data_IF_367046875529
#
_entry.id   IF_367046875529
#
_cell.length_a   1.000
_cell.length_b   1.000
_cell.length_c   1.000
_cell.angle_alpha   90.00
_cell.angle_beta   90.00
_cell.angle_gamma   90.00
#
_symmetry.space_group_name_H-M   'P 1'
#
loop_
_entity.id
_entity.type
_entity.pdbx_description
1 polymer ?
#
# COMPACT_ATOMS: atom_id res chain seq x y z
N UNK A 1 24.43 -1.94 16.74
CA UNK A 1 24.49 -1.99 18.37
C UNK A 1 23.12 -1.19 18.00
N UNK A 2 22.21 -0.47 17.83
CA UNK A 2 21.27 0.04 18.24
C UNK A 2 20.15 -1.21 18.77
N UNK A 3 20.18 -2.31 18.67
CA UNK A 3 19.47 -3.19 19.07
C UNK A 3 19.58 -3.37 20.36
N UNK A 4 20.94 -3.48 20.70
CA UNK A 4 20.98 -4.35 22.22
C UNK A 4 20.45 -2.62 23.24
N UNK A 5 20.77 -1.34 22.55
CA UNK A 5 20.18 -0.48 23.98
C UNK A 5 18.67 -0.52 24.24
N UNK A 6 17.94 -1.48 23.57
CA UNK A 6 16.04 -1.63 23.48
C UNK A 6 16.05 -2.34 24.55
N UNK A 7 16.99 -3.56 25.28
CA UNK A 7 16.66 -4.50 25.81
C UNK A 7 16.72 -4.31 27.30
N UNK A 8 17.77 -3.02 27.77
CA UNK A 8 17.90 -2.10 28.82
C UNK A 8 17.12 -1.27 29.44
N UNK A 9 16.03 -1.04 28.91
CA UNK A 9 14.91 -0.10 28.98
C UNK A 9 13.51 -1.25 29.56
N UNK A 10 13.64 -2.36 29.59
CA UNK A 10 12.52 -3.18 29.59
C UNK A 10 13.19 -3.93 31.09
N UNK A 11 13.84 -3.75 31.33
CA UNK A 11 14.46 -4.25 32.69
C UNK A 11 13.72 -3.23 33.96
N UNK A 12 13.94 -1.76 33.88
CA UNK A 12 13.98 -0.96 34.98
C UNK A 12 12.15 -1.16 35.33
N UNK A 13 11.29 -1.20 34.69
CA UNK A 13 9.84 -1.50 34.53
C UNK A 13 8.91 -2.35 35.57
N UNK A 14 10.25 -2.81 36.31
CA UNK A 14 9.59 -4.12 37.15
C UNK A 14 9.83 -4.21 38.35
N UNK A 15 10.66 -2.80 39.58
CA UNK A 15 10.63 -2.96 40.60
C UNK A 15 9.67 -1.53 41.39
N UNK A 16 8.90 -1.37 40.71
CA UNK A 16 7.96 -0.77 41.60
C UNK A 16 7.00 -1.50 42.70
N UNK A 17 7.81 -1.33 43.80
CA UNK A 17 7.13 -2.28 44.93
C UNK A 17 5.55 -1.67 45.00
N UNK A 18 4.73 -2.98 44.88
CA UNK A 18 3.70 -2.55 45.08
C UNK A 18 3.40 -2.78 46.87
N UNK A 19 3.02 -1.49 47.12
CA UNK A 19 2.48 -1.05 48.56
C UNK A 19 1.08 -1.72 48.22
N UNK A 20 0.56 -2.46 49.18
CA UNK A 20 -0.70 -3.47 49.05
C UNK A 20 -1.61 -2.09 48.74
N UNK A 21 -2.89 -1.55 48.32
CA UNK A 21 -3.66 -0.97 47.99
C UNK A 21 -4.62 -1.19 49.03
N UNK A 22 -4.48 -1.07 50.08
CA UNK A 22 -5.59 -1.86 51.46
C UNK A 22 -6.50 -0.78 51.64
N UNK A 23 -8.01 -0.72 51.59
CA UNK A 23 -8.87 -0.09 51.61
C UNK A 23 -8.59 0.76 53.35
N UNK A 24 -8.64 1.21 53.48
CA UNK A 24 -8.88 2.70 54.41
C UNK A 24 -10.35 3.10 55.01
N UNK A 25 -10.84 2.55 56.45
CA UNK A 25 -12.12 3.43 57.01
C UNK A 25 -11.72 4.45 57.21
N UNK A 26 -12.93 5.03 57.59
CA UNK A 26 -12.49 6.93 57.92
C UNK A 26 -13.84 7.55 57.93
N UNK A 27 -14.25 8.87 58.26
CA UNK A 27 -14.90 9.70 58.01
C UNK A 27 -14.79 10.74 56.08
N UNK A 28 -15.21 10.51 55.36
CA UNK A 28 -15.26 11.29 54.41
C UNK A 28 -16.07 12.31 53.82
N UNK A 29 -15.18 13.33 53.10
CA UNK A 29 -16.38 14.35 52.48
C UNK A 29 -17.53 13.94 51.74
N UNK A 30 -18.58 14.33 51.73
CA UNK A 30 -19.79 13.67 51.25
C UNK A 30 -20.48 14.96 49.98
N UNK A 31 -21.71 14.92 50.23
CA UNK A 31 -21.88 16.17 49.69
C UNK A 31 -22.75 17.13 50.97
N UNK A 32 -21.97 18.05 50.93
CA UNK A 32 -22.34 19.21 51.99
C UNK A 32 -23.45 19.81 52.20
N UNK A 33 -24.58 19.62 51.08
CA UNK A 33 -26.26 20.16 51.04
C UNK A 33 -27.00 18.76 51.96
N UNK A 34 -26.07 17.34 52.20
CA UNK A 34 -26.97 16.20 52.26
C UNK A 34 -26.52 16.05 53.96
N UNK A 35 -25.19 15.51 53.75
CA UNK A 35 -24.50 15.34 54.78
C UNK A 35 -22.96 15.59 54.68
N UNK A 36 -22.14 17.14 55.66
CA UNK A 36 -20.98 17.33 55.16
C UNK A 36 -19.99 15.85 55.10
N UNK A 37 -19.90 15.31 55.89
CA UNK A 37 -18.73 14.02 56.22
C UNK A 37 -19.98 13.03 56.47
N UNK A 38 -19.43 11.76 55.67
CA UNK A 38 -20.17 10.52 56.01
C UNK A 38 -18.69 9.24 56.14
N UNK A 39 -19.14 8.30 57.03
CA UNK A 39 -18.15 6.96 57.41
C UNK A 39 -18.51 6.34 55.89
N UNK A 40 -16.98 5.64 55.48
CA UNK A 40 -17.22 5.27 53.74
C UNK A 40 -15.89 4.49 54.20
N UNK A 41 -15.47 3.79 53.08
CA UNK A 41 -14.41 2.84 52.72
C UNK A 41 -13.55 3.74 51.21
N UNK A 42 -11.94 4.15 51.96
CA UNK A 42 -11.11 4.85 50.79
C UNK A 42 -10.46 3.71 50.10
N UNK A 43 -9.86 3.25 48.59
CA UNK A 43 -8.99 2.81 48.27
C UNK A 43 -8.21 3.44 47.14
N UNK A 44 -7.05 3.61 47.26
CA UNK A 44 -6.06 4.32 46.36
C UNK A 44 -5.86 3.09 45.03
N UNK A 45 -6.07 3.13 43.59
CA UNK A 45 -5.52 2.23 42.69
C UNK A 45 -4.94 3.15 41.68
N UNK A 46 -3.65 2.04 40.78
CA UNK A 46 -3.28 2.68 39.95
C UNK A 46 -3.84 2.49 38.97
N UNK A 47 -4.87 3.23 38.27
CA UNK A 47 -5.84 3.54 37.23
C UNK A 47 -6.46 4.87 36.85
N UNK A 48 -6.54 5.04 36.08
CA UNK A 48 -6.97 6.51 35.49
C UNK A 48 -8.53 6.48 36.14
N UNK A 49 -8.83 7.30 36.44
CA UNK A 49 -10.07 7.74 37.58
C UNK A 49 -11.44 7.11 36.23
N UNK A 50 -11.43 7.22 35.14
CA UNK A 50 -12.15 6.87 33.99
C UNK A 50 -12.40 5.72 33.86
N UNK A 51 -10.99 4.47 33.77
CA UNK A 51 -10.95 3.74 33.98
C UNK A 51 -12.12 2.72 35.21
N UNK A 52 -11.35 3.86 36.16
CA UNK A 52 -12.23 3.18 37.50
C UNK A 52 -13.45 3.07 37.77
N UNK A 53 -14.38 4.34 37.04
CA UNK A 53 -15.17 4.64 37.09
C UNK A 53 -15.73 3.22 35.80
N UNK A 54 -15.50 3.36 34.64
CA UNK A 54 -16.16 2.15 33.88
C UNK A 54 -16.36 0.73 34.37
N UNK A 55 -15.08 0.45 35.37
CA UNK A 55 -15.31 -0.68 35.62
C UNK A 55 -16.48 -1.37 36.70
N UNK A 56 -16.44 0.06 38.17
CA UNK A 56 -17.10 0.14 38.76
C UNK A 56 -18.56 0.10 38.32
N UNK A 57 -19.16 1.15 37.25
CA UNK A 57 -19.94 0.84 37.20
C UNK A 57 -20.79 -0.09 36.69
N UNK A 58 -19.88 -1.25 35.84
CA UNK A 58 -19.90 -2.69 35.29
C UNK A 58 -20.14 -3.49 36.67
N UNK A 59 -19.56 -3.36 37.60
CA UNK A 59 -19.24 -4.49 38.57
C UNK A 59 -20.32 -4.12 39.40
N UNK A 60 -21.10 -3.00 39.69
CA UNK A 60 -22.32 -2.49 40.46
C UNK A 60 -23.50 -2.73 39.60
N UNK A 61 -23.32 -3.11 38.60
CA UNK A 61 -24.79 -2.99 37.58
C UNK A 61 -24.55 -5.08 37.14
N UNK A 62 -23.84 -5.66 37.38
CA UNK A 62 -23.33 -7.52 37.29
C UNK A 62 -24.19 -7.42 38.73
N UNK A 63 -23.45 -6.87 39.79
CA UNK A 63 -23.76 -7.53 41.11
C UNK A 63 -25.15 -7.27 41.72
N UNK A 64 -25.74 -6.16 41.44
CA UNK A 64 -27.04 -5.54 41.65
C UNK A 64 -28.03 -5.62 40.83
N UNK A 65 -27.92 -6.00 39.19
CA UNK A 65 -29.11 -6.10 38.31
C UNK A 65 -29.44 -4.19 38.06
N UNK A 66 -28.64 -3.30 38.88
CA UNK A 66 -29.33 -1.67 38.53
C UNK A 66 -27.95 -1.32 38.17
N UNK A 67 -28.30 0.03 37.44
CA UNK A 67 -26.98 0.58 36.50
C UNK A 67 -26.81 2.10 38.22
N UNK A 68 -26.04 2.62 37.68
CA UNK A 68 -25.15 3.75 38.62
C UNK A 68 -26.27 4.95 38.20
N UNK A 69 -26.70 5.87 39.09
CA UNK A 69 -27.06 7.05 38.85
C UNK A 69 -26.21 8.04 39.19
N UNK A 70 -26.46 9.14 38.90
CA UNK A 70 -25.35 10.76 39.17
C UNK A 70 -26.43 10.83 40.01
N UNK A 71 -25.61 11.40 41.24
CA UNK A 71 -26.56 12.05 42.20
C UNK A 71 -26.05 13.40 41.85
N UNK A 72 -24.37 14.15 42.82
CA UNK A 72 -24.24 15.34 42.75
C UNK A 72 -22.60 15.49 43.03
N UNK A 73 -22.07 16.21 42.46
CA UNK A 73 -20.21 16.31 43.08
C UNK A 73 -19.64 15.01 42.23
N UNK A 74 -19.92 14.35 40.97
CA UNK A 74 -19.24 13.39 40.99
C UNK A 74 -19.37 12.02 41.79
N UNK A 75 -20.62 12.06 42.84
CA UNK A 75 -20.98 10.85 43.33
C UNK A 75 -22.03 10.31 42.83
N UNK A 76 -21.88 8.60 42.15
CA UNK A 76 -22.58 8.01 41.84
C UNK A 76 -23.29 6.98 42.87
N UNK A 77 -24.53 7.08 42.80
CA UNK A 77 -25.29 6.21 43.63
C UNK A 77 -26.01 5.26 42.79
N UNK A 78 -26.14 3.83 43.49
CA UNK A 78 -26.90 3.00 43.55
C UNK A 78 -28.18 2.90 44.51
N UNK A 79 -29.38 2.89 44.41
CA UNK A 79 -30.51 3.05 45.36
C UNK A 79 -31.03 1.44 45.67
N UNK A 80 -31.40 1.29 46.50
CA UNK A 80 -32.48 0.21 47.17
C UNK A 80 -31.73 -0.97 46.40
N UNK A 81 -30.61 -1.51 46.37
CA UNK A 81 -30.04 -2.53 45.84
C UNK A 81 -29.37 -3.76 47.15
N UNK A 82 -29.16 -4.87 46.15
CA UNK A 82 -28.79 -6.48 47.16
C UNK A 82 -27.64 -6.41 46.53
N UNK A 83 -26.97 -6.34 47.16
CA UNK A 83 -24.73 -6.46 47.10
C UNK A 83 -24.60 -7.41 48.02
N UNK A 84 -25.02 -8.76 47.34
CA UNK A 84 -24.80 -9.79 48.38
C UNK A 84 -23.38 -9.99 48.77
N UNK A 85 -22.32 -9.80 48.32
CA UNK A 85 -21.31 -10.10 48.49
C UNK A 85 -20.47 -9.09 49.36
N UNK A 86 -21.80 -8.17 50.11
CA UNK A 86 -21.29 -7.07 51.21
C UNK A 86 -22.88 -6.98 52.09
N UNK A 87 -24.00 -7.25 51.78
CA UNK A 87 -25.19 -7.76 52.43
C UNK A 87 -26.12 -7.97 52.05
N UNK A 88 -26.91 -8.89 52.46
CA UNK A 88 -28.57 -9.61 52.06
C UNK A 88 -29.25 -8.12 52.33
N UNK A 89 -29.44 -7.54 53.04
CA UNK A 89 -30.51 -6.61 53.35
C UNK A 89 -30.53 -5.23 51.91
N UNK A 90 -31.24 -4.47 51.31
CA UNK A 90 -31.63 -3.42 50.81
C UNK A 90 -30.48 -2.53 51.44
N UNK A 91 -29.44 -1.90 50.66
CA UNK A 91 -28.83 -0.61 50.95
C UNK A 91 -29.05 0.57 49.63
N UNK A 92 -28.72 1.60 49.87
CA UNK A 92 -28.01 2.41 49.36
C UNK A 92 -26.88 2.90 48.58
N UNK A 93 -25.87 2.48 47.80
CA UNK A 93 -24.49 2.29 47.62
C UNK A 93 -23.95 3.90 47.00
N UNK A 94 -23.32 4.42 47.91
CA UNK A 94 -22.67 6.02 46.92
C UNK A 94 -20.79 6.01 46.91
N UNK A 95 -20.66 5.61 45.33
CA UNK A 95 -19.47 6.01 44.86
C UNK A 95 -19.13 7.11 44.74
N UNK A 96 -17.88 7.80 44.98
CA UNK A 96 -16.85 8.57 44.06
C UNK A 96 -15.67 8.21 43.45
N UNK A 97 -14.96 8.75 42.53
CA UNK A 97 -13.83 8.29 41.92
C UNK A 97 -13.01 9.71 41.82
N UNK A 98 -11.98 9.74 42.04
CA UNK A 98 -11.32 11.41 42.14
C UNK A 98 -9.75 11.24 41.49
N UNK A 99 -9.69 11.85 40.57
CA UNK A 99 -7.92 11.68 40.06
C UNK A 99 -7.19 12.08 40.98
N UNK A 100 -6.21 11.01 41.69
CA UNK A 100 -4.75 11.20 42.24
C UNK A 100 -3.37 12.16 41.21
N UNK A 101 -4.09 11.69 39.66
CA UNK A 101 -2.90 11.35 38.61
C UNK A 101 -3.52 11.41 37.17
N UNK A 102 -2.59 11.44 36.29
CA UNK A 102 -3.43 10.59 35.40
C UNK A 102 -3.42 9.28 35.30
N UNK A 103 -2.56 8.28 36.08
CA UNK A 103 -2.62 6.52 36.28
C UNK A 103 -2.96 6.76 37.43
N UNK A 104 -3.74 7.15 38.13
CA UNK A 104 -3.74 6.79 39.59
C UNK A 104 -5.22 7.62 39.77
N UNK A 105 -6.42 6.87 40.80
CA UNK A 105 -7.44 7.48 41.15
C UNK A 105 -7.93 6.96 42.65
N UNK A 106 -8.33 7.62 43.23
CA UNK A 106 -9.00 7.13 44.78
C UNK A 106 -10.29 6.82 44.24
N UNK A 107 -11.06 5.85 45.33
CA UNK A 107 -12.17 5.14 45.28
C UNK A 107 -13.10 5.78 46.23
N UNK A 108 -14.21 6.09 46.94
CA UNK A 108 -14.13 6.25 47.99
C UNK A 108 -16.22 5.47 48.32
N UNK A 109 -16.11 4.62 49.20
CA UNK A 109 -17.47 3.85 48.89
C UNK A 109 -18.45 4.28 50.19
N UNK A 110 -19.50 4.60 50.28
CA UNK A 110 -20.45 4.57 51.13
C UNK A 110 -21.77 4.14 51.57
N UNK A 111 -22.06 3.24 52.11
CA UNK A 111 -23.00 2.50 53.06
C UNK A 111 -23.89 3.12 53.40
N UNK A 112 -25.27 3.14 52.73
CA UNK A 112 -27.11 3.95 53.90
C UNK A 112 -27.68 3.07 53.78
N UNK A 113 -28.41 2.86 54.91
CA UNK A 113 -29.66 2.02 54.99
C UNK A 113 -30.57 2.81 54.75
N UNK A 114 -30.42 3.69 53.72
CA UNK A 114 -31.66 4.62 53.08
C UNK A 114 -31.41 5.96 53.88
N UNK A 115 -32.59 7.10 53.38
CA UNK A 115 -32.60 8.46 54.04
C UNK A 115 -31.39 8.81 54.54
N UNK A 116 -29.64 8.51 53.67
CA UNK A 116 -28.26 8.87 54.09
C UNK A 116 -27.88 8.73 55.37
N UNK A 117 -28.77 7.74 55.79
CA UNK A 117 -28.61 6.55 57.23
C UNK A 117 -27.12 5.87 56.95
N UNK A 118 -25.76 6.91 56.97
CA UNK A 118 -24.57 5.61 56.69
C UNK A 118 -24.09 4.67 57.80
N UNK A 119 -23.79 3.39 57.41
CA UNK A 119 -23.69 2.94 58.23
C UNK A 119 -22.14 3.04 59.06
N UNK A 120 -21.83 2.49 59.84
CA UNK A 120 -20.94 2.70 60.76
C UNK A 120 -19.76 1.35 60.94
N UNK A 121 -18.87 1.48 61.56
CA UNK A 121 -18.40 0.41 61.68
C UNK A 121 -18.94 -0.26 63.30
N UNK A 122 -18.91 0.72 64.16
CA UNK A 122 -19.88 0.25 65.66
C UNK A 122 -20.95 -0.35 65.23
N UNK A 123 -21.88 -0.15 64.78
CA UNK A 123 -23.07 -0.65 64.43
C UNK A 123 -23.20 -1.47 63.22
N UNK A 124 -22.09 -1.62 62.78
CA UNK A 124 -22.50 -2.43 61.16
C UNK A 124 -21.39 -3.29 60.60
N UNK A 125 -20.07 -3.76 61.83
CA UNK A 125 -18.91 -4.19 61.10
C UNK A 125 -19.43 -5.16 60.54
N UNK A 126 -19.57 -6.12 60.24
CA UNK A 126 -19.52 -7.14 59.69
C UNK A 126 -19.97 -6.40 57.95
N UNK A 127 -21.20 -5.92 57.44
CA UNK A 127 -21.39 -4.95 56.14
C UNK A 127 -19.99 -4.18 55.77
N UNK A 128 -19.66 -3.67 56.84
CA UNK A 128 -18.38 -2.33 56.25
C UNK A 128 -17.02 -3.71 55.99
N UNK A 129 -16.72 -4.65 56.89
CA UNK A 129 -15.63 -5.49 56.56
C UNK A 129 -15.99 -6.37 54.96
N UNK A 130 -17.30 -6.92 54.87
CA UNK A 130 -17.54 -7.12 53.33
C UNK A 130 -17.14 -6.09 52.59
N UNK A 131 -18.26 -4.99 52.52
CA UNK A 131 -17.43 -3.95 51.59
C UNK A 131 -16.09 -3.45 51.44
N UNK A 132 -15.10 -4.02 52.64
CA UNK A 132 -13.98 -3.58 52.03
C UNK A 132 -13.30 -4.54 51.62
N UNK A 133 -13.84 -6.29 51.97
CA UNK A 133 -13.37 -6.68 50.95
C UNK A 133 -13.26 -6.81 49.49
N UNK A 134 -15.00 -6.39 49.16
CA UNK A 134 -15.06 -6.45 47.80
C UNK A 134 -14.44 -5.08 47.46
N UNK A 135 -14.16 -3.99 47.82
CA UNK A 135 -13.63 -3.17 47.66
C UNK A 135 -11.82 -3.43 47.28
N UNK A 136 -11.10 -4.25 48.12
CA UNK A 136 -10.36 -4.41 47.47
C UNK A 136 -9.87 -5.72 46.48
N UNK A 137 -11.08 -5.75 46.01
CA UNK A 137 -10.85 -6.74 44.98
C UNK A 137 -10.49 -6.17 43.84
N UNK A 138 -10.99 -4.61 43.43
CA UNK A 138 -11.07 -3.79 42.61
C UNK A 138 -9.46 -3.69 41.73
N UNK A 139 -8.62 -3.85 42.47
CA UNK A 139 -7.24 -3.73 41.56
C UNK A 139 -7.37 -4.59 40.94
N UNK A 140 -7.76 -5.90 40.96
CA UNK A 140 -7.48 -6.98 40.13
C UNK A 140 -8.37 -7.29 38.93
N UNK A 141 -9.29 -6.61 39.20
CA UNK A 141 -10.91 -6.44 38.02
C UNK A 141 -10.04 -5.14 37.22
N UNK A 142 -9.46 -4.32 37.43
CA UNK A 142 -8.53 -3.51 36.95
C UNK A 142 -7.62 -3.73 35.86
N UNK A 143 -7.00 -4.75 37.10
CA UNK A 143 -5.66 -5.04 35.64
C UNK A 143 -6.25 -5.94 34.71
N UNK A 144 -7.54 -6.74 34.66
CA UNK A 144 -7.92 -7.85 34.27
C UNK A 144 -8.72 -6.72 32.99
N UNK A 145 -9.36 -5.86 33.38
CA UNK A 145 -10.13 -4.89 31.95
C UNK A 145 -9.03 -3.98 31.56
N UNK A 146 -8.18 -3.61 31.84
CA UNK A 146 -6.72 -3.30 31.26
C UNK A 146 -6.20 -4.28 30.27
N UNK A 147 -5.93 -5.39 30.50
CA UNK A 147 -5.46 -6.37 29.82
C UNK A 147 -6.98 -6.50 28.48
N UNK A 148 -7.77 -6.94 29.06
CA UNK A 148 -8.69 -6.83 28.06
C UNK A 148 -8.87 -5.53 26.65
N UNK A 149 -8.74 -4.45 27.44
CA UNK A 149 -8.59 -3.46 26.15
C UNK A 149 -7.21 -3.27 25.58
N UNK A 150 -6.20 -4.01 25.79
CA UNK A 150 -4.85 -4.15 25.39
C UNK A 150 -5.10 -5.38 23.90
N UNK A 151 -6.01 -6.04 24.64
CA UNK A 151 -6.06 -7.07 23.62
C UNK A 151 -6.57 -6.78 22.40
N UNK A 152 -7.90 -5.86 22.69
CA UNK A 152 -8.82 -5.23 21.51
C UNK A 152 -8.41 -4.34 20.83
N UNK A 153 -7.40 -3.47 21.28
CA UNK A 153 -6.44 -2.53 20.32
C UNK A 153 -5.76 -3.04 19.83
N UNK A 154 -5.02 -4.25 20.14
CA UNK A 154 -4.28 -4.98 19.18
C UNK A 154 -4.82 -5.87 18.10
N UNK A 155 -6.08 -6.35 18.78
CA UNK A 155 -6.82 -7.24 17.76
C UNK A 155 -7.48 -6.14 16.55
N UNK A 156 -7.89 -4.84 16.87
CA UNK A 156 -8.02 -3.89 15.81
C UNK A 156 -6.76 -3.17 14.93
N UNK A 157 -5.60 -3.74 15.11
CA UNK A 157 -4.19 -3.36 14.90
C UNK A 157 -4.58 -4.37 13.90
N UNK A 158 -4.70 -5.51 14.31
CA UNK A 158 -3.98 -6.92 13.08
C UNK A 158 -5.62 -6.80 12.04
N UNK A 159 -6.85 -6.34 12.06
CA UNK A 159 -7.60 -6.39 11.47
C UNK A 159 -7.34 -5.45 10.58
N UNK A 160 -6.62 -3.99 10.70
CA UNK A 160 -6.15 -3.46 9.75
C UNK A 160 -5.15 -3.80 9.17
N UNK A 161 -4.04 -4.04 9.34
CA UNK A 161 -3.15 -4.92 8.52
C UNK A 161 -3.55 -6.25 7.70
N UNK A 162 -3.98 -6.95 7.78
CA UNK A 162 -4.98 -7.41 7.29
C UNK A 162 -5.51 -7.01 6.13
N UNK A 163 -6.35 -6.06 6.20
CA UNK A 163 -6.86 -5.33 4.65
C UNK A 163 -5.97 -4.49 4.16
N UNK A 164 -4.97 -3.85 5.06
CA UNK A 164 -3.74 -3.56 4.00
C UNK A 164 -3.19 -4.60 2.95
N UNK A 165 -2.37 -5.64 3.42
CA UNK A 165 -2.41 -6.76 2.89
C UNK A 165 -3.09 -7.28 2.00
N UNK A 166 -4.24 -7.48 2.26
CA UNK A 166 -5.09 -7.69 0.68
C UNK A 166 -5.51 -6.60 -0.14
N UNK A 167 -5.11 -5.49 0.53
CA UNK A 167 -5.19 -4.62 -0.89
C UNK A 167 -4.00 -4.59 -1.19
N UNK A 168 -2.83 -5.06 -0.98
CA UNK A 168 -1.53 -5.08 -2.30
C UNK A 168 -1.28 -6.15 -2.61
N UNK A 169 -2.01 -7.16 -1.91
CA UNK A 169 -1.91 -8.92 -2.95
C UNK A 169 -2.90 -8.22 -4.08
N UNK A 170 -3.83 -7.47 -4.17
CA UNK A 170 -5.02 -7.43 -4.92
C UNK A 170 -4.44 -6.57 -6.47
N UNK A 171 -3.45 -5.60 -5.81
CA UNK A 171 -2.27 -4.25 -6.93
C UNK A 171 -1.18 -5.13 -7.19
N UNK A 172 -0.38 -6.57 -6.35
CA UNK A 172 0.50 -7.21 -7.72
C UNK A 172 -0.86 -7.91 -8.27
N UNK A 173 -1.44 -8.81 -8.09
CA UNK A 173 -2.07 -9.72 -9.23
C UNK A 173 -2.34 -8.17 -10.35
N UNK A 174 -3.22 -7.04 -10.11
CA UNK A 174 -2.68 -6.25 -11.25
C UNK A 174 -2.07 -5.70 -11.96
N UNK A 175 -0.73 -5.61 -11.33
CA UNK A 175 0.73 -5.09 -12.03
C UNK A 175 1.80 -6.42 -12.66
N UNK A 176 0.98 -7.62 -12.04
CA UNK A 176 1.19 -8.87 -12.88
C UNK A 176 0.45 -9.17 -14.44
N UNK A 177 -0.46 -8.60 -14.47
CA UNK A 177 -1.36 -9.15 -15.52
C UNK A 177 -0.72 -7.68 -16.43
N UNK A 178 -0.84 -6.54 -16.09
CA UNK A 178 -0.06 -5.04 -16.83
C UNK A 178 1.01 -5.95 -17.55
N UNK A 179 2.15 -6.02 -16.86
CA UNK A 179 3.27 -6.74 -17.12
C UNK A 179 3.06 -7.81 -17.98
N UNK A 180 2.40 -8.78 -18.07
CA UNK A 180 2.02 -9.77 -19.35
C UNK A 180 1.32 -9.32 -20.37
N UNK A 181 0.45 -8.64 -20.32
CA UNK A 181 0.28 -7.53 -21.39
C UNK A 181 1.31 -6.78 -22.49
N UNK A 182 2.36 -6.25 -21.77
CA UNK A 182 3.27 -5.38 -22.13
C UNK A 182 4.60 -6.04 -22.74
N UNK A 183 4.20 -7.68 -22.65
CA UNK A 183 5.11 -8.46 -22.62
C UNK A 183 4.60 -9.03 -24.39
N UNK A 184 3.18 -9.37 -24.01
CA UNK A 184 2.87 -9.87 -25.94
C UNK A 184 3.11 -8.48 -26.65
N UNK A 185 2.70 -7.27 -25.91
CA UNK A 185 2.89 -6.10 -26.77
C UNK A 185 4.35 -5.91 -27.66
N UNK A 186 4.62 -6.23 -26.78
CA UNK A 186 6.98 -6.20 -27.66
C UNK A 186 7.17 -6.93 -28.52
N UNK A 187 6.26 -8.65 -27.87
CA UNK A 187 6.63 -9.63 -28.86
C UNK A 187 5.98 -9.39 -30.53
N UNK A 188 4.55 -8.75 -30.44
CA UNK A 188 3.59 -8.55 -31.68
C UNK A 188 4.59 -7.15 -32.18
N UNK A 189 5.37 -6.28 -31.38
CA UNK A 189 6.07 -5.09 -32.39
C UNK A 189 7.49 -5.64 -32.91
N UNK A 190 8.08 -6.55 -32.17
CA UNK A 190 9.12 -7.54 -32.33
C UNK A 190 8.61 -8.25 -33.93
N UNK A 191 7.50 -8.68 -34.30
CA UNK A 191 7.22 -9.49 -35.17
C UNK A 191 6.93 -8.14 -36.48
N UNK A 192 6.30 -7.04 -36.01
CA UNK A 192 6.24 -6.12 -36.55
C UNK A 192 7.32 -5.59 -37.62
N UNK A 193 8.53 -5.51 -36.43
CA UNK A 193 9.77 -4.65 -36.77
C UNK A 193 10.52 -5.67 -37.93
N UNK A 194 10.89 -7.11 -37.90
CA UNK A 194 10.84 -7.67 -38.52
C UNK A 194 10.70 -8.12 -39.67
N UNK A 195 9.21 -8.13 -39.96
CA UNK A 195 8.61 -8.00 -40.79
C UNK A 195 8.51 -6.50 -41.98
N UNK A 196 8.82 -5.49 -41.11
CA UNK A 196 9.76 -4.11 -42.07
C UNK A 196 11.12 -4.64 -42.71
N UNK A 197 12.39 -4.93 -41.84
CA UNK A 197 13.38 -4.40 -42.58
C UNK A 197 13.42 -6.14 -43.56
N UNK A 198 12.79 -7.06 -43.18
CA UNK A 198 12.07 -8.09 -44.57
C UNK A 198 12.11 -6.85 -46.17
N UNK A 199 11.04 -6.27 -45.74
CA UNK A 199 10.65 -5.52 -47.03
C UNK A 199 11.60 -4.34 -47.16
N UNK A 200 12.54 -3.83 -46.18
CA UNK A 200 13.36 -3.01 -46.55
C UNK A 200 14.79 -3.79 -47.31
N UNK A 201 15.05 -4.84 -46.94
CA UNK A 201 15.68 -5.77 -47.80
C UNK A 201 15.57 -5.80 -49.33
N UNK A 202 14.37 -6.31 -49.77
CA UNK A 202 14.00 -6.51 -50.73
C UNK A 202 13.66 -5.13 -51.35
N UNK A 203 13.20 -3.97 -50.81
CA UNK A 203 13.19 -2.56 -52.06
C UNK A 203 14.62 -2.21 -52.09
N UNK A 204 16.14 -2.48 -51.09
CA UNK A 204 17.44 -2.34 -51.35
C UNK A 204 17.86 -3.11 -52.74
N UNK A 205 17.50 -4.50 -52.43
CA UNK A 205 17.65 -5.27 -53.32
C UNK A 205 17.26 -5.29 -54.79
N UNK A 206 15.83 -4.74 -55.20
CA UNK A 206 15.07 -4.07 -56.22
C UNK A 206 15.90 -2.71 -56.61
N UNK A 207 16.38 -1.76 -55.54
CA UNK A 207 17.11 -0.50 -56.21
C UNK A 207 18.40 -1.33 -56.33
N UNK A 208 19.13 -1.77 -56.42
CA UNK A 208 20.97 -2.20 -56.65
C UNK A 208 20.74 -3.28 -57.96
N UNK A 209 19.18 -3.72 -58.14
CA UNK A 209 19.33 -4.41 -59.85
C UNK A 209 18.99 -3.38 -60.50
N UNK A 210 18.13 -2.30 -60.23
CA UNK A 210 17.61 -1.21 -61.16
C UNK A 210 19.18 -0.48 -61.42
N UNK A 211 19.58 -0.19 -60.31
CA UNK A 211 21.01 0.78 -60.41
C UNK A 211 22.22 -0.11 -61.44
N UNK A 212 22.35 -1.11 -61.01
CA UNK A 212 23.22 -1.93 -62.13
C UNK A 212 22.41 -2.02 -63.96
N UNK A 213 21.31 -2.43 -63.55
CA UNK A 213 20.43 -1.99 -65.20
C UNK A 213 20.46 -0.52 -65.63
N UNK A 214 20.83 0.42 -64.65
CA UNK A 214 20.86 1.87 -65.44
C UNK A 214 22.23 1.71 -65.74
N UNK A 215 23.15 1.75 -65.35
CA UNK A 215 24.74 1.82 -65.84
C UNK A 215 25.25 0.51 -66.92
N UNK A 216 24.31 -0.72 -66.69
CA UNK A 216 24.50 -1.22 -67.94
C UNK A 216 24.17 -0.70 -69.53
N UNK A 217 23.00 0.03 -69.10
CA UNK A 217 22.25 0.14 -70.57
C UNK A 217 23.72 1.67 -70.72
N UNK A 218 23.67 2.24 -70.00
CA UNK A 218 24.83 3.37 -69.82
C UNK A 218 25.92 3.09 -70.77
N UNK A 219 26.55 2.00 -70.27
CA UNK A 219 27.99 1.32 -71.00
C UNK A 219 27.57 1.41 -72.66
N UNK A 220 26.40 0.17 -72.53
CA UNK A 220 25.90 -0.05 -73.87
C UNK A 220 25.59 1.42 -75.10
N UNK A 221 24.79 2.10 -74.45
CA UNK A 221 24.73 3.51 -74.71
C UNK A 221 25.98 4.31 -75.74
N UNK A 222 26.86 4.39 -74.45
CA UNK A 222 28.23 5.19 -74.69
C UNK A 222 29.21 3.97 -75.45
N UNK A 223 28.87 2.66 -75.72
CA UNK A 223 29.56 1.73 -76.63
C UNK A 223 29.40 2.29 -77.91
N UNK A 224 27.99 2.03 -78.50
CA UNK A 224 26.99 2.39 -79.11
C UNK A 224 27.90 3.72 -80.11
N UNK A 225 27.69 4.65 -79.16
CA UNK A 225 28.24 6.48 -79.50
C UNK A 225 29.79 5.95 -79.87
N UNK A 226 30.24 5.40 -79.27
CA UNK A 226 31.85 5.22 -80.20
C UNK A 226 32.12 4.36 -81.29
N UNK A 227 31.01 3.51 -81.00
CA UNK A 227 31.08 2.76 -82.56
C UNK A 227 30.33 3.40 -84.02
N UNK A 228 29.33 4.42 -83.30
CA UNK A 228 28.86 5.76 -84.41
C UNK A 228 29.71 6.44 -84.58
N UNK A 229 30.73 6.57 -83.76
CA UNK A 229 31.95 7.34 -84.45
C UNK A 229 32.67 6.95 -84.97
N UNK A 230 33.06 5.79 -84.61
CA UNK A 230 34.24 5.35 -85.04
C UNK A 230 34.29 4.73 -87.01
N UNK A 231 32.74 4.66 -86.81
CA UNK A 231 31.70 4.23 -88.14
C UNK A 231 32.33 5.69 -89.12
N UNK A 232 31.72 6.89 -88.58
CA UNK A 232 31.64 8.14 -89.23
C UNK A 232 33.49 8.80 -89.62
N UNK A 233 33.98 8.24 -89.10
CA UNK A 233 35.17 8.63 -89.17
C UNK A 233 35.51 7.70 -90.15
N UNK A 234 35.85 6.49 -90.21
CA UNK A 234 35.87 5.37 -91.45
C UNK A 234 35.18 5.83 -92.73
N UNK A 235 33.86 6.36 -92.96
CA UNK A 235 33.10 6.78 -94.01
C UNK A 235 33.79 8.32 -94.39
N UNK A 236 34.47 8.93 -93.47
CA UNK A 236 35.22 10.64 -93.87
C UNK A 236 36.55 10.01 -94.29
N UNK A 237 36.89 9.07 -94.66
CA UNK A 237 38.59 8.06 -95.14
C UNK A 237 38.29 7.92 -96.01
N UNK A 238 37.24 6.96 -96.44
CA UNK A 238 36.75 6.09 -97.95
C UNK A 238 36.19 7.42 -99.00
N UNK A 239 35.72 8.76 -98.55
CA UNK A 239 35.35 9.80 -99.65
C UNK A 239 36.30 10.32 -100.33
N UNK A 240 37.53 9.76 -100.75
CA UNK A 240 37.86 10.77 -101.93
C UNK A 240 37.50 9.30 -103.11
N UNK A 241 36.85 9.93 -104.06
CA UNK A 241 36.90 9.17 -105.64
C UNK A 241 35.55 7.92 -105.92
N UNK A 242 34.36 8.91 -105.80
CA UNK A 242 33.13 8.79 -107.52
C UNK A 242 32.09 9.22 -106.84
N UNK A 243 31.84 10.07 -108.12
CA UNK A 243 30.08 10.15 -107.88
C UNK A 243 29.23 9.11 -107.88
N UNK A 244 28.07 9.65 -107.49
CA UNK A 244 26.74 8.81 -107.84
C UNK A 244 25.47 9.15 -106.89
N UNK A 245 24.53 9.65 -107.26
CA UNK A 245 23.12 9.94 -107.41
C UNK A 245 22.54 9.15 -105.95
N UNK A 246 21.81 9.09 -105.17
CA UNK A 246 20.47 8.81 -104.51
C UNK A 246 20.03 8.89 -103.18
N UNK A 247 18.97 9.49 -103.31
CA UNK A 247 18.05 9.45 -101.81
C UNK A 247 17.67 8.46 -101.29
N UNK A 248 18.21 8.76 -100.09
CA UNK A 248 17.46 7.29 -99.08
C UNK A 248 17.44 8.19 -97.54
N UNK A 249 16.52 9.01 -97.75
CA UNK A 249 15.68 8.91 -96.04
C UNK A 249 15.54 8.18 -95.13
N UNK A 250 15.93 7.74 -94.44
CA UNK A 250 16.08 6.73 -93.54
C UNK A 250 15.89 7.31 -91.85
N UNK A 251 15.01 7.93 -91.71
CA UNK A 251 14.31 8.39 -90.35
C UNK A 251 15.04 7.33 -89.26
N UNK A 252 16.36 8.11 -88.45
CA UNK A 252 16.75 7.42 -86.72
C UNK A 252 15.51 7.57 -86.14
N UNK A 253 14.79 6.84 -86.11
CA UNK A 253 13.84 7.06 -84.70
C UNK A 253 14.39 5.89 -83.92
N UNK A 254 15.85 5.41 -83.57
CA UNK A 254 16.22 5.24 -82.32
C UNK A 254 16.63 6.16 -80.90
N UNK A 255 16.84 6.82 -81.23
CA UNK A 255 16.97 8.06 -80.09
C UNK A 255 15.77 8.07 -79.27
N UNK A 256 14.91 8.62 -79.37
CA UNK A 256 13.49 8.92 -78.35
C UNK A 256 12.82 7.38 -77.93
N UNK A 257 13.25 6.40 -77.72
CA UNK A 257 13.33 5.34 -77.47
C UNK A 257 13.96 5.21 -75.78
N UNK A 258 15.26 5.60 -76.23
CA UNK A 258 16.06 5.23 -75.06
C UNK A 258 16.38 6.52 -74.18
N UNK A 259 15.57 7.73 -74.45
CA UNK A 259 15.71 8.57 -73.53
C UNK A 259 14.45 8.55 -72.77
N UNK A 260 13.23 8.13 -73.35
CA UNK A 260 12.18 7.58 -72.46
C UNK A 260 12.60 6.63 -72.01
N UNK A 261 13.53 5.54 -71.86
CA UNK A 261 13.22 4.62 -70.73
C UNK A 261 14.46 5.04 -69.93
N UNK A 262 15.30 5.77 -70.25
CA UNK A 262 16.16 6.93 -68.76
C UNK A 262 15.65 7.61 -68.39
N UNK A 263 14.19 8.17 -68.78
CA UNK A 263 13.54 8.89 -67.73
C UNK A 263 12.38 8.01 -66.63
N UNK A 264 12.13 6.59 -67.65
CA UNK A 264 11.40 5.97 -66.92
C UNK A 264 12.36 5.48 -65.82
N UNK A 265 13.55 5.12 -65.74
CA UNK A 265 14.53 4.47 -64.56
C UNK A 265 14.81 5.65 -64.06
N UNK A 266 14.85 6.52 -64.15
CA UNK A 266 14.94 7.62 -62.88
C UNK A 266 13.61 7.92 -62.41
N UNK A 267 12.66 7.83 -62.74
CA UNK A 267 11.04 8.27 -61.89
C UNK A 267 11.38 6.88 -61.19
N UNK A 268 11.35 5.73 -61.30
CA UNK A 268 11.14 4.78 -60.53
C UNK A 268 12.42 4.81 -59.28
N UNK A 269 13.87 5.15 -59.91
CA UNK A 269 14.52 5.04 -58.92
C UNK A 269 14.54 6.54 -57.43
N UNK A 270 13.59 7.50 -57.82
CA UNK A 270 13.11 8.58 -57.21
C UNK A 270 11.92 7.74 -56.37
N UNK A 271 10.86 6.79 -56.91
CA UNK A 271 10.13 6.20 -56.29
C UNK A 271 10.33 5.52 -54.96
N UNK A 272 11.28 4.49 -55.71
CA UNK A 272 12.22 3.64 -54.75
C UNK A 272 12.67 4.25 -53.36
N UNK A 273 13.57 5.42 -53.78
CA UNK A 273 14.39 6.42 -52.91
C UNK A 273 12.97 6.68 -51.58
N UNK A 274 11.70 7.46 -52.10
CA UNK A 274 10.75 7.92 -51.33
C UNK A 274 10.12 6.89 -50.52
N UNK A 275 10.49 5.37 -51.01
CA UNK A 275 9.68 4.15 -50.43
C UNK A 275 10.57 3.66 -48.88
N UNK A 276 12.21 4.22 -49.72
CA UNK A 276 13.14 3.33 -48.77
C UNK A 276 13.23 4.33 -47.20
N UNK A 277 13.09 6.22 -48.02
CA UNK A 277 12.82 6.68 -47.02
C UNK A 277 11.69 6.89 -45.58
N UNK A 278 10.55 6.60 -46.11
CA UNK A 278 9.29 6.09 -45.69
C UNK A 278 9.64 5.17 -44.94
N UNK A 279 10.03 3.62 -44.79
CA UNK A 279 10.60 2.32 -44.40
C UNK A 279 11.11 2.65 -43.21
N UNK A 280 12.67 3.22 -43.34
CA UNK A 280 13.28 4.10 -42.54
C UNK A 280 12.65 4.93 -41.49
N UNK A 281 11.76 5.90 -42.41
CA UNK A 281 11.06 6.21 -40.52
C UNK A 281 9.88 5.43 -39.63
N UNK A 282 9.32 4.76 -40.49
CA UNK A 282 8.43 3.63 -39.87
C UNK A 282 9.64 2.91 -38.95
N UNK A 283 10.67 2.30 -39.39
CA UNK A 283 11.56 1.55 -38.34
C UNK A 283 11.84 2.24 -36.98
N UNK A 284 12.34 3.69 -37.43
CA UNK A 284 12.73 4.77 -36.47
C UNK A 284 11.55 5.08 -35.45
N UNK A 285 10.20 4.69 -35.93
CA UNK A 285 9.25 5.01 -34.93
C UNK A 285 8.80 3.37 -34.32
N UNK A 286 8.62 2.40 -34.44
CA UNK A 286 8.75 1.40 -34.26
C UNK A 286 9.93 1.42 -33.30
N UNK A 287 11.35 1.22 -33.46
CA UNK A 287 12.46 1.13 -32.34
C UNK A 287 11.80 2.51 -31.25
N UNK A 288 11.60 3.32 -31.68
CA UNK A 288 11.27 4.62 -30.27
C UNK A 288 10.11 4.23 -29.37
N UNK A 289 9.32 3.36 -30.10
CA UNK A 289 7.94 2.55 -29.54
C UNK A 289 8.80 1.47 -28.71
N UNK A 290 9.19 0.63 -29.02
CA UNK A 290 9.85 -0.96 -28.66
C UNK A 290 10.76 -0.12 -27.07
N UNK A 291 11.86 0.91 -27.42
CA UNK A 291 12.24 1.21 -26.32
C UNK A 291 11.18 2.28 -25.37
N UNK A 292 9.94 2.55 -25.29
CA UNK A 292 9.06 3.39 -24.59
C UNK A 292 8.82 1.93 -23.79
N UNK A 293 8.14 0.78 -24.34
CA UNK A 293 7.72 -0.09 -24.14
C UNK A 293 8.98 -1.22 -23.16
N UNK A 294 9.78 -0.92 -23.06
CA UNK A 294 11.12 -1.56 -22.41
C UNK A 294 11.27 -0.89 -21.08
N UNK A 295 11.20 0.51 -21.01
CA UNK A 295 11.21 1.65 -20.10
C UNK A 295 9.86 1.27 -19.21
N UNK A 296 8.64 1.27 -19.70
CA UNK A 296 7.75 0.82 -18.97
C UNK A 296 7.35 -0.61 -18.19
N UNK A 297 8.18 -1.32 -19.18
CA UNK A 297 8.24 -2.93 -18.44
C UNK A 297 9.09 -2.60 -17.19
N UNK A 298 10.16 -2.30 -17.49
CA UNK A 298 11.29 -2.23 -16.37
C UNK A 298 10.78 -1.15 -15.25
N UNK A 299 10.13 0.01 -15.73
CA UNK A 299 9.41 1.03 -14.32
C UNK A 299 8.60 -0.27 -13.74
N UNK A 300 7.62 -0.83 -14.36
CA UNK A 300 6.84 -1.55 -13.98
C UNK A 300 7.10 -2.80 -12.95
N UNK A 301 8.07 -3.24 -13.34
CA UNK A 301 8.98 -4.19 -12.65
C UNK A 301 9.93 -3.87 -11.34
N UNK A 302 10.14 -2.66 -11.44
CA UNK A 302 10.61 -1.35 -10.38
C UNK A 302 9.53 -2.06 -9.45
N UNK A 303 8.57 -0.83 -9.67
CA UNK A 303 7.40 -1.16 -8.53
C UNK A 303 6.76 -2.48 -8.28
N UNK A 304 6.72 -3.34 -8.97
CA UNK A 304 6.08 -4.59 -8.59
C UNK A 304 7.41 -5.24 -7.33
N UNK A 305 8.62 -5.00 -7.88
CA UNK A 305 9.59 -5.76 -6.83
C UNK A 305 9.14 -4.57 -5.04
N UNK A 306 9.35 -3.53 -5.17
CA UNK A 306 8.64 -2.47 -4.50
C UNK A 306 7.26 -3.00 -3.78
N UNK A 307 6.67 -2.94 -4.31
CA UNK A 307 5.22 -3.83 -3.94
C UNK A 307 5.49 -4.74 -2.58
N UNK A 308 5.99 -5.72 -3.72
CA UNK A 308 6.61 -7.30 -2.80
C UNK A 308 7.10 -6.71 -1.82
N UNK A 309 8.30 -5.95 -1.16
CA UNK A 309 8.82 -5.61 -0.23
C UNK A 309 8.44 -5.11 0.43
N UNK A 310 6.88 -4.21 0.40
CA UNK A 310 5.88 -3.83 1.24
C UNK A 310 5.11 -4.62 1.83
N UNK A 311 5.04 -5.68 0.81
CA UNK A 311 3.99 -6.82 1.40
C UNK A 311 4.42 -7.64 2.38
N UNK A 312 5.99 -8.15 2.05
CA UNK A 312 6.81 -8.35 2.73
C UNK A 312 6.74 -8.02 4.59
N UNK A 313 7.51 -6.75 3.90
CA UNK A 313 7.31 -5.82 5.33
C UNK A 313 6.24 -5.85 6.36
N UNK A 314 4.80 -5.88 5.12
CA UNK A 314 3.56 -5.95 6.52
C UNK A 314 3.43 -7.39 7.29
N UNK A 315 3.66 -8.46 6.63
CA UNK A 315 3.84 -10.06 6.77
C UNK A 315 4.12 -10.12 8.13
N UNK A 316 5.83 -9.54 7.92
CA UNK A 316 6.43 -9.45 9.08
C UNK A 316 5.98 -8.81 10.87
N UNK A 317 5.20 -7.64 10.13
CA UNK A 317 5.18 -6.96 11.01
C UNK A 317 3.39 -7.17 11.95
N UNK A 318 2.89 -8.26 10.77
CA UNK A 318 1.25 -8.69 11.45
C UNK A 318 1.50 -9.95 12.13
N UNK A 319 2.50 -11.02 11.72
CA UNK A 319 3.61 -11.84 12.54
C UNK A 319 4.15 -11.21 13.89
N UNK A 320 4.66 -10.15 13.70
CA UNK A 320 5.05 -9.87 15.16
C UNK A 320 3.98 -9.23 16.24
N UNK A 321 2.84 -8.36 15.28
CA UNK A 321 1.74 -8.33 16.38
C UNK A 321 0.92 -9.46 16.86
N UNK A 322 1.01 -10.52 15.92
CA UNK A 322 0.02 -11.71 16.30
C UNK A 322 1.52 -12.47 17.76
N UNK A 323 2.31 -12.61 17.71
CA UNK A 323 2.94 -12.61 18.91
C UNK A 323 2.75 -11.94 19.95
N UNK A 324 3.02 -10.96 19.96
CA UNK A 324 2.64 -9.99 20.61
C UNK A 324 1.44 -10.23 21.37
N UNK A 325 0.02 -10.37 20.39
CA UNK A 325 -1.25 -10.81 21.02
C UNK A 325 -1.37 -12.24 21.88
N UNK A 326 -0.51 -13.58 21.75
CA UNK A 326 -0.40 -14.35 21.74
C UNK A 326 0.19 -14.10 23.28
N UNK A 327 0.84 -13.49 23.66
CA UNK A 327 1.95 -13.12 25.16
C UNK A 327 0.94 -12.25 25.88
N UNK A 328 -0.12 -11.59 25.21
CA UNK A 328 -0.96 -10.86 26.18
C UNK A 328 -1.98 -11.70 26.61
N UNK A 329 -2.16 -12.75 25.49
CA UNK A 329 -3.40 -13.97 25.80
C UNK A 329 -2.64 -15.33 26.85
N UNK A 330 -2.08 -15.49 26.57
CA UNK A 330 -0.97 -16.63 27.37
C UNK A 330 -1.01 -15.49 29.09
N UNK A 331 0.02 -14.02 29.14
CA UNK A 331 -0.24 -14.04 30.15
C UNK A 331 -1.35 -13.47 30.59
N UNK A 332 -2.75 -13.67 30.24
CA UNK A 332 -3.67 -13.39 30.64
C UNK A 332 -4.58 -14.76 31.37
N UNK A 333 -3.88 -15.83 30.58
CA UNK A 333 -4.38 -17.14 31.15
C UNK A 333 -3.27 -18.05 32.56
N UNK A 334 -2.08 -17.40 32.83
CA UNK A 334 -1.37 -17.61 33.73
C UNK A 334 -1.49 -17.11 35.12
N UNK A 335 -2.56 -16.55 35.41
CA UNK A 335 -2.50 -15.38 37.11
C UNK A 335 -4.05 -15.91 37.66
N UNK A 336 -4.24 -17.24 37.06
CA UNK A 336 -5.40 -17.76 37.96
C UNK A 336 -5.25 -18.69 39.15
#
# INVERSE_FOLDING_TARGET
>A
MKKLILWIQLAWLMAAASQAQIAQEGNYPFVKNIKAYAYGIQLEVDAPAKMVCEVLEKRFEKATKKKSSKLKKKVMEVKAAVLSPVSTAILDYYYRVEPLGKDRAQVTLFLSAGNYNFLDRERYASEIAAAKSWLNELPAELETYKRQQAIEAQLATIKELEKEEAKLAKTEKKLARVKTRSVDELEELEASSRSLQQQQQQTRGMLSTLQSRADSARQQAGAALSSADSSLRLDMLARDTTAIDSTSKQGSLAPQQDEQLQQQLLQEQKRLRKEQAKLEKQMQKIEKQQQKLQQQQAAAEAEMRKKQLELEQLRIRLETEKAKLNVLKEASRGKR
#
